data_IF_505315067643
#
_entry.id   IF_505315067643
#
_cell.length_a   1.000
_cell.length_b   1.000
_cell.length_c   1.000
_cell.angle_alpha   90.00
_cell.angle_beta   90.00
_cell.angle_gamma   90.00
#
_symmetry.space_group_name_H-M   'P 1'
#
loop_
_entity.id
_entity.type
_entity.pdbx_description
1 polymer ?
#
# COMPACT_ATOMS: atom_id res chain seq x y z
N UNK A 1 -39.36 4.65 22.65
CA UNK A 1 -39.11 4.01 21.69
C UNK A 1 -38.00 3.69 21.22
N UNK A 2 -36.80 3.09 21.51
CA UNK A 2 -35.40 3.28 20.85
C UNK A 2 -35.20 2.94 19.77
N UNK A 3 -34.91 3.07 18.52
CA UNK A 3 -34.61 2.80 17.21
C UNK A 3 -33.82 1.60 17.07
N UNK A 4 -34.37 0.54 16.40
CA UNK A 4 -33.06 -0.64 16.15
C UNK A 4 -31.89 -0.30 15.99
N UNK A 5 -31.32 0.62 14.84
CA UNK A 5 -29.81 0.94 14.82
C UNK A 5 -29.48 1.17 15.87
N UNK A 6 -29.84 2.03 17.63
CA UNK A 6 -29.41 1.76 18.24
C UNK A 6 -29.04 1.35 19.43
N UNK A 7 -30.06 -0.01 19.02
CA UNK A 7 -29.45 -1.42 19.74
C UNK A 7 -28.93 -2.25 19.39
N UNK A 8 -28.54 -2.46 17.54
CA UNK A 8 -27.35 -2.73 17.14
C UNK A 8 -26.04 -2.11 17.87
N UNK A 9 -25.88 -1.11 17.39
CA UNK A 9 -24.49 -0.67 17.88
C UNK A 9 -24.18 -0.59 19.51
N UNK A 10 -25.32 -0.58 20.42
CA UNK A 10 -25.34 -1.06 21.78
C UNK A 10 -25.04 -2.41 21.94
N UNK A 11 -25.35 -3.64 20.89
CA UNK A 11 -24.69 -5.08 21.20
C UNK A 11 -23.64 -4.66 20.91
N UNK A 12 -22.90 -4.12 19.71
CA UNK A 12 -21.47 -4.35 19.39
C UNK A 12 -20.74 -3.33 20.36
N UNK A 13 -21.41 -2.80 20.97
CA UNK A 13 -20.55 -1.77 22.15
C UNK A 13 -20.04 -0.52 21.49
N UNK A 14 -20.86 0.16 20.55
CA UNK A 14 -20.33 1.21 19.77
C UNK A 14 -20.98 2.44 19.80
N UNK A 15 -21.82 2.40 21.26
CA UNK A 15 -21.81 3.80 21.85
C UNK A 15 -21.43 4.37 22.96
N UNK A 16 -21.82 5.78 23.21
CA UNK A 16 -20.72 6.85 23.93
C UNK A 16 -21.79 5.72 25.56
N UNK A 17 -20.68 5.81 26.94
CA UNK A 17 -21.22 4.94 28.09
C UNK A 17 -22.40 5.19 28.87
N UNK A 18 -22.52 6.66 28.28
CA UNK A 18 -24.53 6.95 29.37
C UNK A 18 -25.17 6.45 28.24
N UNK A 19 -25.06 6.22 27.30
CA UNK A 19 -26.51 5.87 26.37
C UNK A 19 -26.11 4.15 26.26
N UNK A 20 -24.91 3.45 26.73
CA UNK A 20 -24.97 1.93 27.48
C UNK A 20 -25.56 1.71 28.49
N UNK A 21 -25.33 2.75 29.76
CA UNK A 21 -26.02 2.59 31.00
C UNK A 21 -27.38 2.98 30.79
N UNK A 22 -28.03 4.20 29.87
CA UNK A 22 -29.21 4.16 29.73
C UNK A 22 -30.32 3.10 29.14
N UNK A 23 -29.42 2.25 28.24
CA UNK A 23 -30.34 0.97 27.53
C UNK A 23 -30.28 -0.24 28.36
N UNK A 24 -29.24 -0.61 28.89
CA UNK A 24 -28.99 -1.13 30.95
C UNK A 24 -30.39 -1.16 31.42
N UNK A 25 -29.95 -0.15 31.92
CA UNK A 25 -31.47 0.47 32.88
C UNK A 25 -32.69 -0.17 32.41
N UNK A 26 -33.19 0.49 31.09
CA UNK A 26 -33.92 0.09 30.23
C UNK A 26 -34.33 -1.01 30.30
N UNK A 27 -33.52 -2.06 29.66
CA UNK A 27 -33.50 -3.62 29.48
C UNK A 27 -34.01 -4.05 30.92
N UNK A 28 -33.46 -3.68 32.26
CA UNK A 28 -34.34 -4.10 33.18
C UNK A 28 -35.68 -3.82 33.56
N UNK A 29 -36.21 -2.85 33.26
CA UNK A 29 -37.49 -2.67 33.32
C UNK A 29 -37.95 -3.26 32.39
N UNK A 30 -38.08 -3.26 31.31
CA UNK A 30 -38.86 -3.68 29.64
C UNK A 30 -38.55 -4.72 29.34
N UNK A 31 -39.99 -5.58 29.94
CA UNK A 31 -39.33 -7.53 29.31
C UNK A 31 -39.94 -6.93 27.82
N UNK A 32 -40.26 -6.47 27.19
CA UNK A 32 -40.45 -6.31 25.51
C UNK A 32 -39.04 -5.90 25.07
N UNK A 33 -38.60 -4.94 25.25
CA UNK A 33 -37.18 -4.60 25.06
C UNK A 33 -36.41 -5.53 25.33
N UNK A 34 -36.23 -5.69 26.22
CA UNK A 34 -35.25 -7.33 26.53
C UNK A 34 -35.93 -8.47 25.48
N UNK A 35 -36.49 -8.73 25.18
CA UNK A 35 -37.14 -9.32 24.26
C UNK A 35 -36.38 -9.27 22.81
N UNK A 36 -36.85 -7.95 22.80
CA UNK A 36 -36.40 -7.26 21.42
C UNK A 36 -34.68 -7.44 21.63
N UNK A 37 -34.12 -7.51 22.23
CA UNK A 37 -32.65 -7.24 22.74
C UNK A 37 -32.37 -8.71 22.02
N UNK A 38 -32.88 -9.98 23.10
CA UNK A 38 -32.40 -11.42 22.47
C UNK A 38 -32.77 -11.68 21.42
N UNK A 39 -33.49 -11.00 20.49
CA UNK A 39 -34.19 -11.69 19.08
C UNK A 39 -32.97 -11.21 18.07
N UNK A 40 -32.20 -9.76 18.41
CA UNK A 40 -31.22 -9.46 17.52
C UNK A 40 -29.89 -10.24 18.24
N UNK A 41 -29.98 -10.57 19.93
CA UNK A 41 -28.73 -11.28 19.19
C UNK A 41 -28.63 -13.25 18.57
N UNK A 42 -30.14 -13.43 19.12
CA UNK A 42 -30.10 -14.79 18.26
C UNK A 42 -29.51 -14.76 16.75
N UNK A 43 -30.27 -13.45 16.45
CA UNK A 43 -30.04 -13.38 14.34
C UNK A 43 -28.22 -13.31 14.14
N UNK A 44 -28.08 -12.56 15.65
CA UNK A 44 -26.72 -12.59 14.88
C UNK A 44 -25.36 -14.18 15.03
N UNK A 45 -26.39 -14.50 16.38
CA UNK A 45 -25.22 -15.88 16.78
C UNK A 45 -25.66 -16.36 15.29
N UNK A 46 -26.64 -17.03 14.64
CA UNK A 46 -27.11 -16.93 13.19
C UNK A 46 -26.44 -16.81 12.43
N UNK A 47 -25.74 -15.74 11.94
CA UNK A 47 -25.23 -15.10 10.82
C UNK A 47 -23.92 -15.56 11.37
N UNK A 48 -23.39 -15.53 12.42
CA UNK A 48 -21.22 -16.15 12.64
C UNK A 48 -21.95 -17.48 12.40
N UNK A 49 -22.68 -18.13 12.63
CA UNK A 49 -23.04 -19.41 12.43
C UNK A 49 -23.09 -20.03 11.20
N UNK A 50 -23.43 -19.43 10.30
CA UNK A 50 -23.54 -19.78 8.93
C UNK A 50 -22.59 -19.37 8.10
N UNK A 51 -21.36 -18.24 8.95
CA UNK A 51 -20.28 -17.86 8.28
C UNK A 51 -18.90 -18.02 9.16
N UNK A 52 -18.70 -19.00 9.57
CA UNK A 52 -17.93 -19.50 10.29
C UNK A 52 -16.35 -18.92 9.81
N UNK A 53 -15.83 -17.93 10.53
CA UNK A 53 -14.29 -17.40 9.93
C UNK A 53 -13.44 -18.67 9.78
N UNK A 54 -13.31 -19.32 10.40
CA UNK A 54 -12.37 -20.82 10.18
C UNK A 54 -12.79 -21.34 9.01
N UNK A 55 -13.39 -21.54 8.45
CA UNK A 55 -13.74 -21.85 7.10
C UNK A 55 -13.36 -20.94 6.33
N UNK A 56 -13.05 -19.79 5.90
CA UNK A 56 -12.26 -18.62 5.43
C UNK A 56 -11.04 -18.72 5.08
N UNK A 57 -10.35 -19.09 6.33
CA UNK A 57 -9.17 -19.58 6.28
C UNK A 57 -8.49 -20.24 5.33
N UNK A 58 -9.38 -21.86 5.13
CA UNK A 58 -8.70 -22.74 4.40
C UNK A 58 -8.86 -22.54 2.78
N UNK A 59 -9.58 -21.26 2.27
CA UNK A 59 -9.71 -20.61 0.89
C UNK A 59 -8.43 -19.74 0.88
N UNK A 60 -7.65 -19.38 1.46
CA UNK A 60 -6.72 -18.44 1.90
C UNK A 60 -5.29 -19.53 1.86
N UNK A 61 -5.03 -20.98 2.22
CA UNK A 61 -3.84 -21.75 2.07
C UNK A 61 -3.50 -21.93 0.65
N UNK A 62 -4.91 -22.55 0.28
CA UNK A 62 -4.75 -23.24 -1.21
C UNK A 62 -4.52 -22.06 -2.09
N UNK A 63 -3.82 -20.62 -1.70
CA UNK A 63 -3.55 -19.93 -2.81
C UNK A 63 -1.66 -19.78 -2.46
N UNK A 64 -1.55 -20.28 -1.15
CA UNK A 64 -0.15 -19.61 -0.67
C UNK A 64 0.56 -21.29 -1.60
N UNK A 65 0.38 -22.44 -1.37
CA UNK A 65 0.97 -22.81 -1.74
C UNK A 65 1.22 -23.69 -3.26
N UNK A 66 0.21 -23.45 -4.21
CA UNK A 66 0.35 -23.71 -5.66
C UNK A 66 2.09 -22.64 -6.14
N UNK A 67 2.44 -22.18 -5.68
CA UNK A 67 3.49 -21.24 -6.22
C UNK A 67 4.87 -21.79 -6.41
N UNK A 68 4.89 -23.45 -5.00
CA UNK A 68 6.09 -23.90 -5.08
C UNK A 68 6.94 -24.56 -5.95
N UNK A 69 6.25 -25.56 -6.91
CA UNK A 69 6.77 -26.17 -7.77
C UNK A 69 6.70 -25.73 -9.25
N UNK A 70 7.38 -24.54 -9.97
CA UNK A 70 7.57 -24.61 -11.35
C UNK A 70 9.35 -24.95 -11.13
N UNK A 71 9.52 -26.11 -11.52
CA UNK A 71 11.19 -26.53 -11.97
C UNK A 71 12.38 -25.53 -12.63
N UNK A 72 13.27 -24.53 -12.30
CA UNK A 72 13.78 -24.03 -12.69
C UNK A 72 14.68 -24.75 -13.57
N UNK A 73 15.03 -25.88 -13.42
CA UNK A 73 15.85 -27.05 -14.08
C UNK A 73 16.11 -26.73 -15.57
N UNK A 74 14.42 -26.69 -15.83
CA UNK A 74 14.54 -26.55 -17.65
C UNK A 74 14.99 -25.22 -18.32
N UNK A 75 15.59 -24.36 -17.74
CA UNK A 75 15.84 -22.95 -18.31
C UNK A 75 17.46 -22.59 -18.03
N UNK A 76 17.89 -23.60 -17.41
CA UNK A 76 19.14 -23.84 -16.80
C UNK A 76 20.43 -23.20 -18.34
N UNK A 77 20.01 -24.17 -19.60
CA UNK A 77 20.75 -24.49 -20.97
C UNK A 77 20.47 -22.52 -21.70
N UNK A 78 19.61 -22.10 -21.51
CA UNK A 78 18.97 -20.35 -21.63
C UNK A 78 20.12 -19.68 -21.00
N UNK A 79 19.95 -19.75 -19.73
CA UNK A 79 21.12 -18.52 -18.81
C UNK A 79 22.24 -18.87 -18.84
N UNK A 80 22.87 -20.18 -18.75
CA UNK A 80 24.66 -20.23 -19.43
C UNK A 80 24.79 -19.38 -21.02
N UNK A 81 23.99 -19.55 -21.67
CA UNK A 81 24.39 -18.95 -23.44
C UNK A 81 24.30 -17.27 -22.76
N UNK A 82 23.26 -16.82 -22.26
CA UNK A 82 23.44 -14.97 -21.88
C UNK A 82 24.64 -15.06 -20.98
N UNK A 83 25.10 -15.43 -19.97
CA UNK A 83 26.20 -15.06 -19.25
C UNK A 83 27.51 -14.98 -20.24
N UNK A 84 27.85 -15.92 -20.87
CA UNK A 84 29.38 -15.86 -22.14
C UNK A 84 28.84 -14.77 -23.33
N UNK A 85 28.31 -14.29 -24.03
CA UNK A 85 27.53 -13.14 -24.23
C UNK A 85 27.58 -11.92 -23.72
N UNK A 86 27.85 -11.37 -22.06
CA UNK A 86 28.07 -10.48 -21.31
C UNK A 86 29.24 -10.82 -21.23
N UNK A 87 30.13 -11.49 -20.87
CA UNK A 87 31.81 -11.55 -20.90
C UNK A 87 32.83 -11.28 -21.78
N UNK A 88 32.51 -10.85 -22.85
CA UNK A 88 32.86 -10.91 -23.98
C UNK A 88 32.31 -9.39 -24.33
N UNK A 89 31.61 -8.66 -23.89
CA UNK A 89 31.42 -6.86 -24.42
C UNK A 89 32.42 -6.30 -24.12
N UNK A 90 33.18 -6.18 -23.14
CA UNK A 90 34.83 -5.50 -23.02
C UNK A 90 35.88 -5.46 -23.63
N UNK A 91 35.99 -6.93 -24.81
CA UNK A 91 36.48 -6.78 -25.60
C UNK A 91 36.26 -5.81 -26.96
N UNK A 92 34.99 -6.41 -27.23
CA UNK A 92 34.58 -5.82 -29.07
C UNK A 92 34.01 -4.35 -28.54
N UNK A 93 33.28 -3.70 -27.52
CA UNK A 93 33.27 -2.35 -27.24
C UNK A 93 33.12 -1.57 -26.01
N UNK A 94 34.96 -0.90 -25.86
CA UNK A 94 35.52 -0.34 -24.63
C UNK A 94 34.42 0.34 -24.39
N UNK A 95 33.80 1.38 -25.09
CA UNK A 95 32.94 2.24 -24.42
C UNK A 95 31.55 1.70 -23.67
N UNK A 96 31.62 0.41 -23.88
CA UNK A 96 29.83 0.19 -23.09
C UNK A 96 30.64 -0.43 -21.73
N UNK A 97 32.00 -0.87 -21.41
CA UNK A 97 32.62 -1.41 -20.59
C UNK A 97 32.79 -0.71 -19.63
N UNK A 98 33.61 1.16 -19.89
CA UNK A 98 33.03 1.87 -19.16
C UNK A 98 32.51 2.43 -18.31
N UNK A 99 30.80 2.30 -18.65
CA UNK A 99 29.63 2.18 -17.71
C UNK A 99 29.97 1.03 -16.22
N UNK A 100 30.72 0.22 -16.65
CA UNK A 100 30.62 -0.55 -15.29
C UNK A 100 31.66 -0.75 -14.65
N UNK A 101 32.82 0.61 -14.49
CA UNK A 101 33.79 0.87 -13.82
C UNK A 101 33.87 2.25 -12.50
N UNK A 102 32.26 2.59 -12.92
CA UNK A 102 32.15 3.77 -12.42
C UNK A 102 31.51 3.63 -10.47
N UNK A 103 32.61 4.08 -9.66
CA UNK A 103 31.86 3.87 -8.25
C UNK A 103 30.24 4.65 -8.52
N UNK A 104 29.70 4.52 -7.76
CA UNK A 104 27.92 4.80 -7.56
C UNK A 104 28.37 6.13 -6.78
N UNK A 105 29.12 7.31 -7.06
CA UNK A 105 28.51 8.70 -6.78
C UNK A 105 27.33 8.95 -6.86
N UNK A 106 26.24 9.08 -6.18
CA UNK A 106 24.62 9.67 -6.75
C UNK A 106 24.90 10.88 -6.91
N UNK A 107 25.51 11.14 -8.45
CA UNK A 107 25.36 12.44 -9.03
C UNK A 107 24.05 12.55 -9.27
N UNK A 108 23.21 13.19 -8.87
CA UNK A 108 21.78 13.98 -9.32
C UNK A 108 22.09 14.24 -10.69
N UNK A 109 22.05 13.13 -11.82
CA UNK A 109 21.78 13.73 -13.22
C UNK A 109 20.55 14.27 -13.28
N UNK A 110 20.54 15.79 -13.44
CA UNK A 110 19.20 16.34 -13.78
C UNK A 110 19.43 16.53 -15.38
N UNK A 111 18.69 15.69 -15.72
CA UNK A 111 18.23 15.41 -17.18
C UNK A 111 17.65 16.73 -17.93
N UNK A 112 17.82 17.89 -18.16
CA UNK A 112 17.54 18.79 -18.43
C UNK A 112 17.65 18.56 -20.08
N UNK A 113 16.80 18.05 -20.78
CA UNK A 113 16.74 18.06 -22.15
C UNK A 113 15.00 18.20 -22.80
N UNK A 114 14.81 19.03 -23.69
CA UNK A 114 13.88 19.13 -24.10
C UNK A 114 12.05 18.69 -24.20
N UNK A 115 11.62 19.75 -23.96
CA UNK A 115 10.33 20.57 -24.50
C UNK A 115 9.34 19.29 -25.30
N UNK A 116 9.54 18.37 -25.18
CA UNK A 116 8.60 16.95 -25.90
C UNK A 116 8.05 16.14 -24.96
N UNK A 117 6.58 16.72 -24.87
CA UNK A 117 5.54 16.10 -24.32
C UNK A 117 5.44 14.71 -25.08
N UNK A 118 5.96 13.47 -24.26
CA UNK A 118 5.53 11.95 -24.59
C UNK A 118 4.12 12.39 -24.33
N UNK A 119 3.12 11.58 -25.53
CA UNK A 119 2.17 11.06 -26.07
C UNK A 119 1.18 10.17 -24.93
N UNK A 120 1.00 10.11 -23.64
CA UNK A 120 0.87 8.62 -23.24
C UNK A 120 1.06 8.73 -21.74
N UNK A 121 1.98 9.82 -20.72
CA UNK A 121 2.02 9.73 -19.74
C UNK A 121 0.82 9.59 -18.47
N UNK A 122 -0.01 8.69 -18.21
CA UNK A 122 -0.40 8.38 -16.74
C UNK A 122 -0.37 8.82 -15.35
N UNK A 123 -1.42 9.10 -14.86
CA UNK A 123 -1.03 8.93 -13.43
C UNK A 123 -0.54 7.68 -13.01
N UNK A 124 1.05 7.70 -12.62
CA UNK A 124 1.57 6.23 -12.22
C UNK A 124 2.16 6.51 -10.88
N UNK A 125 2.45 5.18 -9.93
CA UNK A 125 2.90 5.80 -9.26
C UNK A 125 3.96 3.69 -8.64
N UNK A 126 5.19 3.94 -8.90
CA UNK A 126 5.91 2.98 -8.88
C UNK A 126 6.68 2.32 -7.32
N UNK A 127 6.64 1.25 -7.07
CA UNK A 127 7.79 1.12 -6.01
C UNK A 127 9.13 0.30 -6.36
N UNK A 128 9.96 0.42 -6.28
CA UNK A 128 11.60 -0.23 -6.41
C UNK A 128 12.00 -0.65 -4.92
N UNK A 129 12.15 -1.46 -5.19
CA UNK A 129 12.86 -2.59 -4.03
C UNK A 129 14.56 -2.36 -4.37
N UNK A 130 15.62 -1.95 -3.34
CA UNK A 130 16.77 -2.19 -3.86
C UNK A 130 17.46 -3.15 -3.10
N UNK A 131 17.81 -3.81 -4.06
CA UNK A 131 18.67 -4.92 -3.45
C UNK A 131 20.53 -4.59 -3.40
N UNK A 132 21.09 -5.79 -3.39
CA UNK A 132 22.59 -5.57 -3.40
C UNK A 132 23.25 -4.95 -4.32
N UNK A 133 23.11 -5.25 -5.77
CA UNK A 133 24.11 -4.86 -6.68
C UNK A 133 22.89 -3.81 -7.69
N UNK A 134 21.10 -3.91 -7.01
CA UNK A 134 20.74 -3.49 -8.47
C UNK A 134 19.43 -3.04 -7.78
N UNK A 135 18.29 -2.50 -8.95
CA UNK A 135 16.45 -2.36 -8.14
C UNK A 135 15.88 -2.86 -8.46
N UNK A 136 15.27 -3.93 -7.91
CA UNK A 136 13.79 -4.66 -8.73
C UNK A 136 12.37 -3.95 -8.55
N UNK A 137 11.85 -3.69 -9.69
CA UNK A 137 10.47 -3.26 -9.54
C UNK A 137 9.30 -3.86 -8.98
N UNK A 138 8.59 -3.30 -7.66
CA UNK A 138 8.01 -4.31 -6.70
C UNK A 138 6.63 -4.58 -8.19
N UNK A 139 5.77 -5.43 -8.04
CA UNK A 139 4.92 -5.28 -8.18
C UNK A 139 3.28 -5.18 -6.93
N UNK A 140 2.01 -4.91 -7.85
CA UNK A 140 1.15 -5.12 -6.46
C UNK A 140 1.10 -5.76 -5.64
N UNK A 141 1.35 -6.02 -4.05
CA UNK A 141 1.48 -7.58 -3.32
C UNK A 141 2.52 -8.02 -3.25
N UNK A 142 3.25 -7.69 -3.54
CA UNK A 142 4.94 -8.00 -3.63
C UNK A 142 5.19 -8.25 -1.58
N UNK A 143 5.91 -9.24 -1.55
CA UNK A 143 6.52 -9.58 -0.60
C UNK A 143 7.39 -8.95 0.16
N UNK A 144 7.75 -8.29 0.66
CA UNK A 144 8.88 -7.21 1.58
C UNK A 144 9.27 -7.86 2.79
N UNK A 145 10.43 -7.33 3.43
CA UNK A 145 10.43 -7.73 4.97
C UNK A 145 11.19 -6.01 5.29
N UNK A 146 11.21 -5.88 6.37
CA UNK A 146 10.94 -4.74 7.62
C UNK A 146 12.79 -5.10 7.36
N UNK A 147 13.23 -3.53 6.88
CA UNK A 147 14.30 -3.15 6.87
C UNK A 147 15.16 -2.85 5.59
N UNK A 148 14.01 -3.10 4.78
CA UNK A 148 14.02 -3.16 3.12
C UNK A 148 14.10 -1.82 2.64
N UNK A 149 14.57 -1.21 1.42
CA UNK A 149 14.94 -0.14 0.82
C UNK A 149 13.95 0.05 -0.27
N UNK A 150 13.22 1.27 -0.03
CA UNK A 150 12.15 1.23 -1.37
C UNK A 150 12.35 2.70 -1.64
N UNK A 151 13.00 2.90 -3.30
CA UNK A 151 12.97 3.88 -3.68
C UNK A 151 11.31 4.33 -4.93
N UNK A 152 10.47 5.32 -4.39
CA UNK A 152 9.33 5.51 -5.07
C UNK A 152 9.53 6.68 -6.33
N UNK A 153 8.86 5.91 -7.54
CA UNK A 153 8.73 7.39 -8.61
C UNK A 153 7.37 7.28 -9.09
N UNK A 154 7.06 8.09 -9.43
CA UNK A 154 5.61 8.86 -9.50
C UNK A 154 6.04 9.70 -10.75
N UNK A 155 4.60 9.86 -12.02
CA UNK A 155 4.57 10.48 -13.10
C UNK A 155 2.95 11.31 -12.65
N UNK A 156 3.07 12.53 -13.56
CA UNK A 156 1.57 13.31 -13.16
C UNK A 156 1.55 13.72 -14.68
N UNK A 157 0.01 13.38 -15.50
CA UNK A 157 0.09 13.16 -16.83
C UNK A 157 0.14 15.19 -17.27
N UNK A 158 -0.34 16.09 -16.08
CA UNK A 158 -0.76 17.25 -16.12
C UNK A 158 -0.18 18.08 -15.05
N UNK A 159 -0.24 19.40 -15.19
CA UNK A 159 0.62 19.98 -13.90
C UNK A 159 -0.64 20.32 -12.90
N UNK A 160 0.10 20.13 -11.51
CA UNK A 160 -1.19 19.63 -10.54
C UNK A 160 -0.52 19.69 -9.89
N UNK A 161 -1.58 19.50 -8.28
CA UNK A 161 -0.84 19.81 -6.59
C UNK A 161 -0.83 18.28 -6.27
N UNK A 162 -0.26 17.79 -6.04
CA UNK A 162 -0.03 16.24 -5.21
C UNK A 162 0.68 16.18 -4.37
N UNK A 163 0.25 14.91 -3.58
CA UNK A 163 0.95 14.51 -2.17
C UNK A 163 1.14 12.91 -2.55
N UNK A 164 2.12 12.47 -1.83
CA UNK A 164 2.41 11.05 -1.91
C UNK A 164 2.64 10.78 -0.17
N UNK A 165 1.90 9.51 0.48
CA UNK A 165 1.87 9.22 1.95
C UNK A 165 1.92 7.71 1.94
N UNK A 166 2.35 7.15 2.77
CA UNK A 166 2.34 5.86 3.07
C UNK A 166 0.97 5.74 4.07
N UNK A 167 0.63 4.10 4.30
CA UNK A 167 -0.23 3.77 5.26
C UNK A 167 0.05 2.50 5.83
N UNK A 168 0.80 2.97 6.89
CA UNK A 168 1.32 1.01 7.79
C UNK A 168 0.11 0.20 7.65
N UNK A 169 0.72 -0.77 8.65
CA UNK A 169 -0.24 -1.89 8.98
C UNK A 169 -0.89 -1.58 10.55
N UNK A 170 -0.45 -0.89 11.23
CA UNK A 170 -0.36 -0.21 12.59
C UNK A 170 -1.53 0.89 12.61
N UNK A 171 -1.86 1.63 10.99
CA UNK A 171 -2.62 2.89 11.24
C UNK A 171 -2.01 3.86 11.26
N UNK A 172 -0.83 3.98 11.09
CA UNK A 172 0.45 5.38 10.91
C UNK A 172 0.73 5.65 9.70
N UNK A 173 -0.25 6.64 9.10
CA UNK A 173 0.07 7.15 8.23
C UNK A 173 1.71 8.56 8.22
N UNK A 174 2.20 7.90 6.92
CA UNK A 174 3.73 9.20 6.89
C UNK A 174 3.87 9.55 5.65
N UNK A 175 3.97 11.12 5.68
CA UNK A 175 3.93 11.54 4.52
C UNK A 175 5.50 11.89 4.00
N UNK A 176 5.73 10.92 2.38
CA UNK A 176 6.56 10.98 1.75
C UNK A 176 6.88 12.00 0.80
N UNK A 177 5.91 12.66 0.68
CA UNK A 177 5.79 13.99 -0.36
C UNK A 177 5.11 14.97 -0.11
N UNK A 178 5.03 16.04 0.88
CA UNK A 178 4.42 17.03 1.72
C UNK A 178 5.50 17.89 1.78
N UNK A 179 4.43 19.11 1.79
CA UNK A 179 5.55 20.35 2.75
C UNK A 179 4.42 20.28 4.00
N UNK A 180 4.72 20.25 5.24
CA UNK A 180 4.17 20.51 6.75
C UNK A 180 2.89 20.36 6.10
N UNK A 181 2.35 19.29 5.89
CA UNK A 181 1.02 17.95 5.75
C UNK A 181 0.44 18.86 4.13
N UNK A 182 0.56 19.81 3.64
CA UNK A 182 0.50 20.24 2.22
C UNK A 182 1.13 19.88 1.24
N UNK A 183 -0.40 19.53 0.22
CA UNK A 183 -0.17 19.38 -1.30
C UNK A 183 1.26 19.81 -1.59
N UNK A 184 2.47 19.57 -2.58
CA UNK A 184 3.35 19.97 -3.12
C UNK A 184 2.57 20.37 -4.89
N UNK A 185 3.71 21.58 -5.73
CA UNK A 185 3.16 21.89 -6.80
C UNK A 185 4.23 20.57 -7.74
N UNK A 186 3.28 19.84 -8.69
CA UNK A 186 3.55 18.74 -9.31
C UNK A 186 4.12 18.86 -10.69
N UNK A 187 5.18 18.94 -11.46
CA UNK A 187 5.62 19.17 -13.03
C UNK A 187 5.19 18.00 -13.60
N UNK A 188 4.30 18.46 -14.81
CA UNK A 188 4.26 16.72 -16.15
C UNK A 188 5.21 16.21 -16.45
N UNK A 189 5.09 15.48 -17.37
CA UNK A 189 5.38 15.14 -17.96
C UNK A 189 6.87 13.86 -18.01
N UNK A 190 7.34 14.26 -16.84
CA UNK A 190 8.52 12.82 -16.64
C UNK A 190 8.28 11.88 -15.44
N UNK A 191 8.36 10.90 -15.24
CA UNK A 191 9.26 9.93 -14.19
C UNK A 191 9.97 10.49 -13.35
N UNK A 192 9.41 11.42 -11.88
CA UNK A 192 9.98 11.80 -10.86
C UNK A 192 10.57 10.94 -9.59
N UNK A 193 11.29 10.40 -9.57
CA UNK A 193 11.85 10.16 -7.76
C UNK A 193 11.67 10.77 -6.41
N UNK A 194 11.36 10.71 -5.82
CA UNK A 194 11.50 10.79 -4.42
C UNK A 194 12.43 10.63 -4.18
N UNK A 195 13.01 11.85 -3.60
CA UNK A 195 14.63 12.67 -2.83
C UNK A 195 15.34 11.57 -2.07
N UNK A 196 14.52 10.78 -1.47
CA UNK A 196 14.90 9.71 -0.46
C UNK A 196 14.52 8.20 -0.53
N UNK A 197 15.17 6.95 -0.29
CA UNK A 197 14.67 5.94 -0.39
C UNK A 197 13.99 5.81 1.48
N UNK A 198 12.60 5.02 1.02
CA UNK A 198 12.04 4.92 2.30
C UNK A 198 12.38 3.51 2.53
N UNK A 199 12.61 3.75 4.12
CA UNK A 199 12.94 1.92 4.83
C UNK A 199 12.06 1.71 5.51
N UNK A 200 11.60 0.05 4.98
CA UNK A 200 10.14 -0.50 6.13
C UNK A 200 10.23 -0.71 7.53
N UNK A 201 9.48 -0.29 8.26
CA UNK A 201 9.54 -0.44 9.62
C UNK A 201 9.28 -2.04 9.44
N UNK A 202 8.97 -2.24 10.93
CA UNK A 202 8.56 -3.23 11.47
C UNK A 202 6.92 -4.17 11.33
N UNK A 203 6.28 -2.67 11.26
CA UNK A 203 4.85 -2.77 11.27
C UNK A 203 3.99 -3.83 10.61
N UNK A 204 2.71 -4.20 10.94
CA UNK A 204 2.37 -5.81 10.42
C UNK A 204 1.86 -6.01 9.07
N UNK A 205 1.83 -6.60 8.31
CA UNK A 205 0.58 -7.12 7.26
C UNK A 205 1.20 -6.62 5.86
N UNK A 206 1.24 -4.91 5.89
CA UNK A 206 1.34 -4.34 4.23
C UNK A 206 1.70 -3.05 5.41
N UNK A 207 2.56 -2.62 3.90
CA UNK A 207 2.02 -1.13 3.47
C UNK A 207 1.37 -0.74 2.28
N UNK A 208 0.50 0.38 2.45
CA UNK A 208 0.33 1.01 1.41
C UNK A 208 0.28 2.85 0.96
N UNK A 209 0.87 2.61 0.08
CA UNK A 209 1.61 3.79 -0.76
C UNK A 209 -0.05 4.44 -1.30
N UNK A 210 -0.25 6.30 -1.07
CA UNK A 210 -0.80 6.73 -2.32
C UNK A 210 0.11 8.18 -2.95
N UNK A 211 -0.55 8.03 -3.71
CA UNK A 211 -0.33 8.81 -4.90
C UNK A 211 -1.84 10.08 -4.76
N UNK A 212 -1.98 11.03 -4.12
CA UNK A 212 -3.26 11.71 -4.50
C UNK A 212 -2.81 13.04 -5.18
N UNK A 213 -3.11 13.25 -6.14
CA UNK A 213 -3.27 14.55 -6.98
C UNK A 213 -4.32 15.24 -7.10
N UNK A 214 -4.80 16.79 -6.88
CA UNK A 214 -5.66 17.60 -7.57
C UNK A 214 -5.28 18.74 -8.35
N UNK A 215 -6.61 19.70 -8.92
CA UNK A 215 -6.50 20.28 -9.36
C UNK A 215 -5.65 21.76 -8.68
N UNK A 216 -6.44 21.74 -7.51
CA UNK A 216 -5.97 23.22 -6.13
C UNK A 216 -5.69 21.99 -5.32
N UNK A 217 -4.57 22.91 -4.47
CA UNK A 217 -3.86 22.75 -3.35
C UNK A 217 -4.62 22.38 -2.63
N UNK A 218 -4.10 21.16 -1.18
CA UNK A 218 -5.06 20.61 -0.01
C UNK A 218 -3.76 20.56 0.59
N UNK A 219 -4.79 19.63 1.83
CA UNK A 219 -3.90 19.37 2.84
C UNK A 219 -4.43 18.29 3.78
N UNK A 220 -3.07 17.43 3.95
CA UNK A 220 -3.52 16.36 4.75
C UNK A 220 -3.88 16.14 6.35
N UNK A 221 -5.03 16.41 6.75
CA UNK A 221 -5.77 15.53 7.97
C UNK A 221 -6.12 14.55 8.21
N UNK A 222 -4.82 13.76 9.17
CA UNK A 222 -5.36 12.49 9.31
C UNK A 222 -6.96 11.96 9.78
N UNK A 223 -7.52 12.67 10.48
CA UNK A 223 -9.03 12.58 10.97
C UNK A 223 -10.11 12.85 9.74
N UNK A 224 -9.50 13.03 8.47
CA UNK A 224 -10.41 13.83 7.38
C UNK A 224 -9.79 12.69 5.81
N UNK A 225 -8.89 11.42 6.36
CA UNK A 225 -8.35 11.00 5.20
C UNK A 225 -9.38 10.26 4.38
N UNK A 226 -10.31 9.70 5.15
CA UNK A 226 -11.36 8.93 4.24
C UNK A 226 -12.47 9.02 3.47
N UNK A 227 -12.72 11.12 3.95
CA UNK A 227 -13.48 12.00 3.27
C UNK A 227 -12.52 12.83 1.98
N UNK A 228 -11.58 12.80 2.28
CA UNK A 228 -10.25 13.27 1.76
C UNK A 228 -9.82 12.13 -0.38
N UNK A 229 -9.64 10.89 0.72
CA UNK A 229 -9.66 9.77 -0.21
C UNK A 229 -10.92 9.51 -1.70
N UNK A 230 -12.29 9.54 -1.11
CA UNK A 230 -13.36 9.53 -1.53
C UNK A 230 -13.78 11.07 -2.15
N UNK A 231 -12.97 11.92 -2.34
CA UNK A 231 -13.45 13.60 -2.50
C UNK A 231 -13.25 13.14 -4.27
N UNK A 232 -14.46 13.54 -5.49
CA UNK A 232 -14.16 13.70 -6.28
C UNK A 232 -13.50 14.99 -7.24
N UNK A 233 -12.99 15.61 -5.90
CA UNK A 233 -12.00 16.58 -6.32
C UNK A 233 -10.27 16.41 -6.78
N UNK A 234 -10.31 14.97 -5.99
CA UNK A 234 -8.92 14.05 -6.24
C UNK A 234 -8.92 13.35 -6.82
N UNK A 235 -7.60 12.60 -7.43
CA UNK A 235 -7.42 11.45 -8.40
C UNK A 235 -6.10 10.72 -7.51
N UNK A 236 -6.86 9.66 -7.26
CA UNK A 236 -5.95 8.82 -6.36
C UNK A 236 -5.51 7.27 -7.28
N UNK A 237 -4.08 7.06 -6.92
CA UNK A 237 -3.69 6.02 -7.29
C UNK A 237 -2.45 4.98 -5.76
N UNK A 238 -3.29 3.99 -5.72
CA UNK A 238 -2.32 3.21 -4.64
C UNK A 238 -1.30 2.28 -5.31
N UNK A 239 -0.61 1.64 -4.11
CA UNK A 239 0.05 0.91 -4.28
C UNK A 239 0.55 -0.01 -3.28
N UNK A 240 0.12 -1.38 -2.99
CA UNK A 240 0.33 -1.82 -2.04
C UNK A 240 1.51 -2.97 -1.71
N UNK A 241 1.96 -3.10 -0.63
CA UNK A 241 3.06 -4.19 -0.61
C UNK A 241 2.42 -5.39 0.49
N UNK A 242 3.19 -6.27 0.63
CA UNK A 242 2.80 -7.11 1.88
C UNK A 242 4.26 -7.32 2.83
N UNK A 243 3.76 -7.42 3.50
CA UNK A 243 5.09 -7.16 4.82
C UNK A 243 5.37 -9.02 5.36
N UNK A 244 6.42 -9.55 5.45
CA UNK A 244 6.51 -11.11 5.73
C UNK A 244 6.65 -10.79 7.18
N UNK A 245 5.76 -11.87 7.34
CA UNK A 245 4.98 -11.85 8.84
C UNK A 245 6.79 -12.67 9.40
N UNK A 246 7.69 -12.14 10.34
CA UNK A 246 8.50 -13.27 11.03
C UNK A 246 7.96 -13.83 12.17
N UNK A 247 7.40 -14.96 11.98
CA UNK A 247 7.35 -15.79 12.99
C UNK A 247 8.30 -16.27 13.77
N UNK A 248 8.65 -14.84 14.73
CA UNK A 248 9.55 -15.70 15.90
C UNK A 248 8.95 -16.95 16.33
N UNK A 249 10.04 -17.53 16.79
CA UNK A 249 9.98 -18.92 16.64
C UNK A 249 9.65 -19.27 18.16
N UNK A 250 8.22 -20.73 18.21
CA UNK A 250 7.79 -21.11 19.23
C UNK A 250 9.05 -21.87 19.65
#
# INVERSE_FOLDING_TARGET
MIPDWKLERFLLGDLPELDMMQIRFEESQDDILRARINSLKESNQEILSKYPFEKMNARFQTIVDKKKNRNLLFYAPMVAAAIILVAFIPFYAPEIASLWQSPATVEIIEYAEDGTRIKGLSLNLEVWKKTSDSAEKLVEKSIVKAGDELQLRYSVPSKCYGMIFSLDGNGKVTALLAEENSSVALEAGKIKLLPYAYKLDDAPHFEKFFLVVSNEAFDLDVSQLDSLLNSKKVQVVTFIIQKEITSEGK
#
